data_IF_996411133466
#
_entry.id   IF_996411133466
#
_cell.length_a   1.000
_cell.length_b   1.000
_cell.length_c   1.000
_cell.angle_alpha   90.00
_cell.angle_beta   90.00
_cell.angle_gamma   90.00
#
_symmetry.space_group_name_H-M   'P 1'
#
loop_
_entity.id
_entity.type
_entity.pdbx_description
1 polymer ?
#
# COMPACT_ATOMS: atom_id res chain seq x y z
N UNK A 1 14.70 -12.97 -17.04
CA UNK A 1 13.85 -11.83 -16.82
C UNK A 1 13.22 -11.89 -15.46
N UNK A 2 13.70 -11.23 -14.48
CA UNK A 2 13.32 -11.38 -12.96
C UNK A 2 11.46 -10.89 -13.13
N UNK A 3 10.71 -11.84 -12.78
CA UNK A 3 8.99 -11.27 -12.41
C UNK A 3 8.88 -10.93 -11.43
N UNK A 4 9.66 -10.21 -10.98
CA UNK A 4 9.74 -9.31 -9.60
C UNK A 4 9.02 -8.15 -9.54
N UNK A 5 7.25 -8.32 -9.25
CA UNK A 5 6.27 -7.45 -9.59
C UNK A 5 6.99 -6.07 -8.70
N UNK A 6 6.86 -5.49 -9.77
CA UNK A 6 7.02 -3.85 -9.74
C UNK A 6 6.89 -3.08 -8.60
N UNK A 7 7.79 -2.93 -7.08
CA UNK A 7 7.11 -2.57 -6.05
C UNK A 7 6.46 -0.98 -6.27
N UNK A 8 6.42 -0.55 -7.47
CA UNK A 8 5.81 0.70 -7.78
C UNK A 8 3.94 0.39 -8.37
N UNK A 9 3.74 -0.23 -8.22
CA UNK A 9 1.83 -0.58 -8.77
C UNK A 9 1.63 -0.39 -7.38
N UNK A 10 1.79 -0.87 -5.94
CA UNK A 10 1.12 -0.41 -4.87
C UNK A 10 1.41 1.31 -4.97
N UNK A 11 1.85 1.57 -4.65
CA UNK A 11 1.56 3.14 -5.07
C UNK A 11 0.87 3.36 -5.70
N UNK A 12 0.30 2.90 -6.97
CA UNK A 12 -0.69 3.58 -7.55
C UNK A 12 -1.82 3.85 -6.66
N UNK A 13 -2.42 2.86 -5.89
CA UNK A 13 -3.33 3.10 -4.78
C UNK A 13 -3.21 3.63 -3.43
N UNK A 14 -2.17 4.35 -3.05
CA UNK A 14 -1.21 4.81 -1.70
C UNK A 14 -1.04 6.32 -2.59
N UNK A 15 -1.11 7.07 -1.81
CA UNK A 15 -0.68 8.82 -2.35
C UNK A 15 1.09 8.73 -1.36
N UNK A 16 1.97 8.89 -1.87
CA UNK A 16 2.69 8.82 -1.01
C UNK A 16 3.30 10.26 -0.39
N UNK A 17 3.66 10.53 0.88
CA UNK A 17 3.72 11.54 1.73
C UNK A 17 5.23 11.53 2.25
N UNK A 18 6.46 12.39 1.73
CA UNK A 18 7.24 12.68 2.79
C UNK A 18 6.80 13.12 3.99
N UNK A 19 7.66 12.33 4.96
CA UNK A 19 7.60 12.79 6.33
C UNK A 19 8.83 13.78 6.88
N UNK A 20 8.53 15.00 7.58
CA UNK A 20 10.00 15.66 8.03
C UNK A 20 10.68 15.19 8.46
N UNK A 21 10.99 13.47 8.85
CA UNK A 21 11.87 12.34 9.24
C UNK A 21 12.48 11.91 8.29
N UNK A 22 13.81 12.12 8.25
CA UNK A 22 14.66 11.43 7.20
C UNK A 22 14.19 9.78 7.34
N UNK A 23 14.42 9.13 6.14
CA UNK A 23 14.03 7.91 6.24
C UNK A 23 12.27 7.14 6.49
N UNK A 24 11.74 8.21 6.88
CA UNK A 24 10.07 8.02 7.13
C UNK A 24 9.23 8.28 5.75
N UNK A 25 8.43 7.32 5.23
CA UNK A 25 7.50 8.11 4.38
C UNK A 25 6.19 7.33 5.23
N UNK A 26 5.07 8.51 4.39
CA UNK A 26 3.46 8.43 5.06
C UNK A 26 2.84 7.32 3.52
N UNK A 27 1.96 7.35 3.80
CA UNK A 27 1.08 6.79 2.60
C UNK A 27 -0.63 6.78 3.35
N UNK A 28 -1.36 7.68 2.16
CA UNK A 28 -2.67 7.61 2.35
C UNK A 28 -2.85 6.75 1.01
N UNK A 29 -4.12 5.91 2.38
CA UNK A 29 -5.06 4.88 0.91
C UNK A 29 -5.96 5.38 0.17
N UNK A 30 -6.23 5.50 -0.79
CA UNK A 30 -6.93 5.88 -1.52
C UNK A 30 -8.28 5.56 -1.22
N UNK A 31 -8.52 4.53 -1.22
CA UNK A 31 -9.55 3.62 -1.05
C UNK A 31 -10.72 3.70 0.70
N UNK A 32 -9.79 3.76 1.71
CA UNK A 32 -10.16 4.16 2.87
C UNK A 32 -9.74 5.44 3.74
N UNK A 33 -8.46 6.16 2.93
CA UNK A 33 -8.52 7.49 3.47
C UNK A 33 -7.57 7.15 4.56
N UNK A 34 -7.23 6.18 4.50
CA UNK A 34 -6.32 5.42 6.01
C UNK A 34 -5.03 6.44 5.99
N UNK A 35 -4.33 7.20 6.99
CA UNK A 35 -3.08 7.26 6.93
C UNK A 35 -2.16 6.51 7.76
N UNK A 36 -1.40 5.88 6.86
CA UNK A 36 -0.15 4.90 7.12
C UNK A 36 0.82 5.53 7.88
N UNK A 37 1.15 5.30 8.93
CA UNK A 37 2.38 5.88 9.53
C UNK A 37 3.57 5.97 9.00
N UNK A 38 3.59 4.31 8.61
CA UNK A 38 4.64 3.31 7.94
C UNK A 38 4.55 2.55 6.84
N UNK A 39 4.54 3.63 6.03
CA UNK A 39 4.26 3.25 4.32
C UNK A 39 5.95 2.31 3.65
N UNK A 40 5.67 1.12 4.34
CA UNK A 40 6.74 0.28 4.06
C UNK A 40 5.47 -0.78 2.62
N UNK A 41 6.41 -1.48 1.91
CA UNK A 41 5.67 -2.32 0.85
C UNK A 41 4.48 -2.97 2.25
N UNK A 42 5.45 -3.74 2.77
CA UNK A 42 4.66 -5.14 3.53
C UNK A 42 3.53 -4.32 4.14
N UNK A 43 3.49 -3.70 4.91
CA UNK A 43 2.32 -2.88 5.65
C UNK A 43 1.09 -2.10 4.78
N UNK A 44 1.47 -2.11 3.44
CA UNK A 44 0.61 -1.30 2.27
C UNK A 44 0.12 -2.45 2.15
N UNK A 45 1.32 -3.61 1.16
CA UNK A 45 0.10 -4.73 1.09
C UNK A 45 -0.88 -5.57 2.27
N UNK A 46 -0.48 -5.58 3.43
CA UNK A 46 -1.14 -6.04 4.18
C UNK A 46 -2.91 -4.99 5.14
N UNK A 47 -2.45 -3.75 4.78
CA UNK A 47 -3.43 -2.73 4.61
C UNK A 47 -4.33 -3.26 3.67
N UNK A 48 -4.35 -3.89 2.09
CA UNK A 48 -4.69 -4.00 1.27
C UNK A 48 -5.25 -5.42 1.19
N UNK A 49 -4.95 -6.64 2.09
CA UNK A 49 -5.32 -7.61 2.08
C UNK A 49 -6.18 -7.97 3.11
N UNK A 50 -6.02 -7.27 4.16
CA UNK A 50 -6.71 -7.86 5.80
C UNK A 50 -7.38 -6.39 6.14
N UNK A 51 -6.89 -5.11 6.22
CA UNK A 51 -7.82 -3.44 6.59
C UNK A 51 -7.90 -2.89 6.15
N UNK A 52 -8.04 -3.21 4.56
CA UNK A 52 -8.95 -1.80 3.70
C UNK A 52 -10.45 -2.60 3.83
N UNK A 53 -11.37 -1.70 4.55
CA UNK A 53 -13.00 -2.20 4.62
C UNK A 53 -13.38 -1.71 3.18
N UNK A 54 -12.61 -0.58 2.11
CA UNK A 54 -12.95 0.20 0.74
C UNK A 54 -12.28 -0.79 -0.31
N UNK A 55 -11.28 -1.00 -0.02
CA UNK A 55 -10.48 -1.95 -1.22
C UNK A 55 -11.43 -2.75 -1.93
N UNK A 56 -11.58 -2.74 -3.40
CA UNK A 56 -12.08 -2.87 -4.38
C UNK A 56 -11.82 -4.27 -4.27
N UNK A 57 -12.42 -5.71 -4.50
CA UNK A 57 -12.41 -7.04 -4.39
C UNK A 57 -11.36 -7.60 -5.26
N UNK A 58 -10.69 -6.88 -6.71
CA UNK A 58 -9.55 -7.21 -7.17
C UNK A 58 -8.78 -6.80 -6.75
N UNK A 59 -8.51 -5.88 -6.04
CA UNK A 59 -7.20 -5.59 -5.21
C UNK A 59 -7.23 -6.08 -4.30
N UNK A 60 -8.13 -6.50 -3.48
CA UNK A 60 -7.87 -7.55 -2.40
C UNK A 60 -7.50 -8.70 -2.61
N UNK A 61 -7.80 -9.39 -3.83
CA UNK A 61 -7.74 -10.79 -4.38
C UNK A 61 -6.11 -10.99 -4.92
N UNK A 62 -5.70 -9.68 -5.26
CA UNK A 62 -3.98 -9.89 -5.65
C UNK A 62 -2.99 -9.46 -5.36
N UNK A 63 -3.61 -9.24 -3.58
CA UNK A 63 -2.00 -9.00 -2.24
C UNK A 63 -2.83 -9.77 -1.22
N UNK A 64 -3.70 -10.41 -1.33
CA UNK A 64 -4.11 -11.21 -0.45
C UNK A 64 -3.78 -13.13 -0.39
N UNK A 65 -3.08 -13.52 -1.85
CA UNK A 65 -2.42 -14.54 -2.49
C UNK A 65 -0.89 -14.75 -2.21
N UNK A 66 -0.78 -14.66 -0.78
CA UNK A 66 0.66 -14.84 -0.13
C UNK A 66 0.66 -15.97 1.06
#
# INVERSE_FOLDING_TARGET
KGGGRPLNEIWKHFERFPTETPGKFRACCNFCLLELKCAEIVALEEHLANHCPNAPGLILREYMQK
#
